data_IF_746528727789
#
_entry.id   IF_746528727789
#
_cell.length_a   1.000
_cell.length_b   1.000
_cell.length_c   1.000
_cell.angle_alpha   90.00
_cell.angle_beta   90.00
_cell.angle_gamma   90.00
#
_symmetry.space_group_name_H-M   'P 1'
#
loop_
_entity.id
_entity.type
_entity.pdbx_description
1 polymer ?
#
# COMPACT_ATOMS: atom_id res chain seq x y z
N UNK A 1 -4.92 -6.46 26.58
CA UNK A 1 -4.15 -6.09 26.18
C UNK A 1 -2.80 -5.56 25.32
N UNK A 2 -1.40 -5.83 25.05
CA UNK A 2 -0.96 -4.87 24.74
C UNK A 2 -0.60 -4.83 23.32
N UNK A 3 -0.89 -3.64 22.86
CA UNK A 3 -0.77 -3.26 21.22
C UNK A 3 0.22 -4.33 20.29
N UNK A 4 -0.30 -5.27 19.54
CA UNK A 4 0.72 -5.41 18.30
C UNK A 4 1.26 -3.94 17.64
N UNK A 5 2.64 -4.04 17.32
CA UNK A 5 3.45 -3.18 16.74
C UNK A 5 3.48 -3.70 15.14
N UNK A 6 3.04 -2.38 14.22
CA UNK A 6 2.79 -2.48 12.87
C UNK A 6 3.95 -1.72 12.53
N UNK A 7 5.21 -1.88 11.97
CA UNK A 7 6.25 -1.37 11.14
C UNK A 7 5.73 -0.97 9.39
N UNK A 8 5.58 -0.36 9.22
CA UNK A 8 5.74 0.40 7.50
C UNK A 8 6.86 0.91 7.27
N UNK A 9 7.74 0.23 6.09
CA UNK A 9 8.79 0.67 5.16
C UNK A 9 8.44 0.67 3.94
N UNK A 10 8.37 1.71 3.45
CA UNK A 10 8.38 2.16 1.92
C UNK A 10 8.06 3.46 1.28
N UNK A 11 7.55 4.02 0.22
CA UNK A 11 7.53 5.31 -0.04
C UNK A 11 6.60 6.71 0.64
N UNK A 12 7.13 7.31 0.22
CA UNK A 12 6.80 8.90 0.57
C UNK A 12 7.12 9.68 -0.51
N UNK A 13 5.61 10.17 -0.96
CA UNK A 13 5.56 10.64 -2.30
C UNK A 13 4.59 12.49 -2.11
N UNK A 14 5.19 13.25 -2.50
CA UNK A 14 4.21 14.49 -2.79
C UNK A 14 3.29 14.26 -4.26
N UNK A 15 2.40 14.07 -4.06
CA UNK A 15 1.42 14.05 -5.09
C UNK A 15 0.79 15.79 -5.73
N UNK A 16 1.43 16.03 -7.35
CA UNK A 16 0.98 17.61 -7.55
C UNK A 16 0.12 16.80 -8.77
N UNK A 17 -1.46 17.28 -8.65
CA UNK A 17 -2.40 16.57 -10.04
C UNK A 17 -3.42 17.88 -10.31
N UNK A 18 -2.67 17.52 -12.25
CA UNK A 18 -3.61 18.89 -12.70
C UNK A 18 -5.06 18.07 -12.88
N UNK A 19 -5.88 18.90 -13.14
CA UNK A 19 -7.53 18.46 -13.71
C UNK A 19 -7.82 19.14 -15.17
N UNK A 20 -7.48 18.82 -15.90
CA UNK A 20 -8.09 19.50 -16.84
C UNK A 20 -9.11 18.82 -18.06
N UNK A 21 -9.75 19.19 -19.03
CA UNK A 21 -10.42 18.95 -19.90
C UNK A 21 -9.99 17.84 -20.64
N UNK A 22 -8.96 17.55 -20.79
CA UNK A 22 -8.11 16.82 -21.64
C UNK A 22 -6.37 16.25 -21.22
N UNK A 23 -5.52 15.34 -21.60
CA UNK A 23 -4.66 15.19 -21.89
C UNK A 23 -3.62 15.58 -22.60
N UNK A 24 -2.87 16.18 -22.43
CA UNK A 24 -2.25 16.85 -23.43
C UNK A 24 -1.17 15.94 -24.69
N UNK A 25 -1.60 15.96 -25.98
CA UNK A 25 -0.12 15.03 -26.61
C UNK A 25 1.14 15.35 -26.83
N UNK A 26 1.76 14.85 -27.21
CA UNK A 26 3.67 15.10 -27.21
C UNK A 26 3.60 16.52 -27.95
N UNK A 27 3.97 17.34 -27.45
CA UNK A 27 4.55 19.05 -27.89
C UNK A 27 3.29 19.65 -27.82
N UNK A 28 2.10 19.19 -27.06
CA UNK A 28 1.14 20.22 -26.76
C UNK A 28 0.68 20.52 -25.67
N UNK A 29 0.75 21.95 -25.48
CA UNK A 29 0.10 22.50 -24.45
C UNK A 29 -1.03 22.97 -23.85
N UNK A 30 -1.73 22.43 -22.98
CA UNK A 30 -2.79 22.83 -22.79
C UNK A 30 -3.05 24.01 -21.74
N UNK A 31 -3.70 24.69 -21.56
CA UNK A 31 -3.95 26.20 -20.61
C UNK A 31 -5.08 26.05 -19.35
N UNK A 32 -5.49 26.04 -18.74
CA UNK A 32 -6.48 25.77 -17.68
C UNK A 32 -6.02 25.08 -16.83
N UNK A 33 -7.09 24.23 -15.67
CA UNK A 33 -7.27 22.83 -15.37
C UNK A 33 -6.85 23.67 -13.46
N UNK A 34 -7.50 22.83 -12.42
CA UNK A 34 -7.16 22.76 -11.47
C UNK A 34 -5.97 22.05 -10.99
N UNK A 35 -5.14 23.01 -10.13
CA UNK A 35 -3.91 22.17 -9.75
C UNK A 35 -4.25 21.88 -7.83
N UNK A 36 -3.94 20.28 -7.94
CA UNK A 36 -4.22 19.71 -6.26
C UNK A 36 -2.92 19.53 -5.76
N UNK A 37 -1.95 19.62 -5.00
CA UNK A 37 -1.24 19.40 -4.16
C UNK A 37 -1.62 18.48 -2.88
N UNK A 38 -0.76 17.27 -3.13
CA UNK A 38 -1.28 16.46 -1.83
C UNK A 38 -0.13 15.14 -1.07
N UNK A 39 -0.36 14.76 0.17
CA UNK A 39 0.32 13.74 0.52
C UNK A 39 0.27 12.05 -0.35
N UNK A 40 1.02 11.72 -0.42
CA UNK A 40 1.25 10.44 -1.17
C UNK A 40 2.18 9.34 -1.13
N UNK A 41 2.45 8.49 -1.97
CA UNK A 41 3.29 7.27 -1.54
C UNK A 41 2.56 5.94 -1.14
N UNK A 42 2.80 4.70 -1.77
CA UNK A 42 1.91 3.71 -0.85
C UNK A 42 2.25 3.20 0.32
N UNK A 43 3.92 3.31 0.72
CA UNK A 43 4.53 3.28 2.07
C UNK A 43 3.44 4.19 3.26
N UNK A 44 3.79 5.63 3.03
CA UNK A 44 2.70 6.54 3.49
C UNK A 44 0.99 5.95 3.63
N UNK A 45 0.90 5.88 2.42
CA UNK A 45 -1.03 5.88 2.82
C UNK A 45 -0.90 4.52 3.42
N UNK A 46 -0.33 3.75 3.26
CA UNK A 46 -0.59 2.29 4.06
C UNK A 46 -0.89 2.46 5.55
N UNK A 47 0.56 3.13 5.86
CA UNK A 47 0.72 4.12 7.53
C UNK A 47 -0.05 4.73 7.85
N UNK A 48 -0.66 5.74 6.90
CA UNK A 48 -1.68 6.41 7.39
C UNK A 48 -3.03 5.52 7.78
N UNK A 49 -3.55 4.79 6.70
CA UNK A 49 -4.08 4.11 7.31
C UNK A 49 -4.57 3.20 8.34
N UNK A 50 -3.24 2.68 8.57
CA UNK A 50 -3.01 1.63 9.31
C UNK A 50 -3.21 2.42 10.97
N UNK A 51 -3.14 3.70 10.75
CA UNK A 51 -3.01 4.77 11.34
C UNK A 51 -4.18 4.81 12.50
N UNK A 52 -4.89 5.65 11.67
CA UNK A 52 -6.25 6.16 11.55
C UNK A 52 -7.31 5.01 12.05
N UNK A 53 -6.77 3.91 11.17
CA UNK A 53 -7.51 2.37 11.80
C UNK A 53 -7.09 1.93 13.14
N UNK A 54 -6.78 2.80 13.99
CA UNK A 54 -6.05 2.08 15.42
C UNK A 54 -5.29 1.44 15.77
N UNK A 55 -4.13 1.25 14.68
CA UNK A 55 -2.83 0.70 14.76
C UNK A 55 -2.00 1.51 15.58
N UNK A 56 -1.24 0.13 16.19
CA UNK A 56 -0.01 1.37 16.65
C UNK A 56 1.42 0.91 15.56
N UNK A 57 1.41 1.92 14.86
CA UNK A 57 2.40 2.29 13.93
C UNK A 57 3.33 3.21 13.84
N UNK A 58 4.61 2.61 13.48
CA UNK A 58 6.08 3.25 12.57
C UNK A 58 5.72 2.90 11.60
N UNK A 59 6.56 4.43 11.09
CA UNK A 59 7.17 4.63 9.63
C UNK A 59 7.92 4.84 9.06
N UNK A 60 9.12 3.44 8.27
CA UNK A 60 9.94 4.44 7.67
C UNK A 60 10.19 4.46 6.53
N UNK A 61 10.49 5.62 5.75
CA UNK A 61 10.62 6.54 4.70
C UNK A 61 12.06 6.90 4.54
N UNK A 62 12.44 7.37 3.39
CA UNK A 62 13.55 8.34 2.88
C UNK A 62 13.10 9.45 2.37
N UNK A 63 13.08 10.85 2.79
CA UNK A 63 12.88 11.81 2.65
C UNK A 63 14.25 12.63 2.24
N UNK A 64 13.87 14.07 1.36
CA UNK A 64 14.39 14.98 0.87
C UNK A 64 14.64 15.97 2.40
N UNK A 65 16.06 16.58 2.26
CA UNK A 65 15.95 18.07 2.72
C UNK A 65 15.17 19.08 2.25
N UNK A 66 14.32 19.09 1.66
CA UNK A 66 13.24 20.00 1.19
C UNK A 66 11.67 20.17 1.77
N UNK A 67 11.59 21.17 1.06
CA UNK A 67 9.90 21.66 1.55
C UNK A 67 8.85 20.39 1.67
N UNK A 68 9.27 19.29 0.59
CA UNK A 68 8.35 17.84 0.77
C UNK A 68 8.47 17.41 1.59
N UNK A 69 9.63 16.77 2.49
CA UNK A 69 10.29 16.05 3.24
C UNK A 69 9.61 16.67 4.23
N UNK A 70 9.72 18.02 4.79
CA UNK A 70 9.32 18.83 5.90
C UNK A 70 7.79 18.80 6.17
N UNK A 71 7.24 18.89 4.61
CA UNK A 71 5.70 18.92 5.10
C UNK A 71 5.11 17.05 5.42
N UNK A 72 5.66 16.26 4.55
CA UNK A 72 5.66 14.90 4.86
C UNK A 72 5.55 14.47 6.03
N UNK A 73 6.86 14.31 6.78
CA UNK A 73 7.19 14.56 8.32
C UNK A 73 6.29 15.12 9.09
N UNK A 74 6.12 16.18 9.02
CA UNK A 74 4.72 16.96 9.80
C UNK A 74 3.63 16.85 9.53
N UNK A 75 3.19 16.03 8.39
CA UNK A 75 1.90 15.70 8.65
C UNK A 75 2.02 14.12 9.54
N UNK A 76 3.22 13.02 9.29
CA UNK A 76 2.81 11.42 9.95
C UNK A 76 2.94 12.31 11.19
N UNK A 77 3.33 12.92 11.76
CA UNK A 77 3.51 13.85 13.47
C UNK A 77 2.22 13.67 13.50
N UNK A 78 1.18 14.66 12.60
CA UNK A 78 -0.30 15.41 13.00
C UNK A 78 -1.28 13.77 13.24
N UNK A 79 -0.82 12.53 12.19
CA UNK A 79 -1.43 11.59 12.01
C UNK A 79 -0.89 10.71 13.86
N UNK A 80 -0.20 11.11 14.41
CA UNK A 80 0.50 10.63 15.93
C UNK A 80 1.26 9.21 15.06
N UNK A 81 1.83 8.96 14.20
CA UNK A 81 2.56 7.72 13.43
C UNK A 81 3.59 8.13 13.91
N UNK A 82 4.37 6.82 14.42
CA UNK A 82 6.31 7.40 14.91
C UNK A 82 6.82 7.20 14.09
N UNK A 83 7.95 8.35 14.09
CA UNK A 83 8.67 8.30 13.03
C UNK A 83 10.35 8.78 13.43
N UNK A 84 10.64 8.34 14.07
CA UNK A 84 11.60 7.91 14.86
C UNK A 84 13.01 7.73 13.98
N UNK A 85 12.59 6.87 13.30
CA UNK A 85 13.50 6.29 12.02
C UNK A 85 13.48 6.72 10.29
N UNK A 86 12.73 7.83 10.21
CA UNK A 86 13.02 8.52 9.77
C UNK A 86 14.40 8.95 8.89
N UNK A 87 14.67 7.72 7.53
CA UNK A 87 15.86 8.78 6.94
C UNK A 87 15.74 9.82 5.81
N UNK A 88 16.66 10.62 6.06
CA UNK A 88 17.08 11.37 4.70
C UNK A 88 18.34 11.62 4.07
N UNK A 89 17.88 11.79 2.73
CA UNK A 89 19.03 11.42 1.29
C UNK A 89 19.46 13.30 0.98
N UNK A 90 20.48 12.80 0.53
CA UNK A 90 20.64 13.96 -0.34
C UNK A 90 19.79 14.17 -1.51
N UNK A 91 19.12 13.15 -2.22
CA UNK A 91 18.19 13.11 -3.22
C UNK A 91 17.62 13.85 -2.87
N UNK A 92 16.01 15.11 -3.94
CA UNK A 92 14.73 15.30 -3.57
C UNK A 92 14.12 14.46 -3.14
N UNK A 93 12.97 14.56 -2.17
CA UNK A 93 11.77 14.05 -1.79
C UNK A 93 11.08 13.53 -2.89
N UNK A 94 10.26 12.26 -2.92
CA UNK A 94 9.39 11.22 -3.93
C UNK A 94 8.42 12.53 -4.46
N UNK A 95 8.06 12.54 -5.64
CA UNK A 95 7.36 13.58 -6.41
C UNK A 95 6.34 12.39 -7.82
N UNK A 96 5.11 12.42 -7.56
CA UNK A 96 4.02 12.31 -8.72
C UNK A 96 3.50 13.26 -9.50
N UNK A 97 3.80 13.23 -10.34
CA UNK A 97 2.43 14.21 -11.40
C UNK A 97 2.02 13.58 -12.00
N UNK A 98 0.55 14.18 -11.92
CA UNK A 98 -0.32 13.16 -12.16
C UNK A 98 -1.45 14.23 -12.42
N UNK A 99 -1.80 13.62 -14.42
CA UNK A 99 -2.57 14.53 -15.19
C UNK A 99 -4.03 13.43 -15.28
N UNK A 100 -5.40 14.40 -14.53
CA UNK A 100 -6.40 13.82 -15.04
C UNK A 100 -7.04 14.47 -15.80
N UNK A 101 -7.79 13.71 -17.01
CA UNK A 101 -8.73 14.36 -17.90
C UNK A 101 -10.30 14.40 -17.15
N UNK A 102 -11.37 15.16 -17.36
CA UNK A 102 -12.80 15.24 -17.39
C UNK A 102 -13.38 14.00 -17.28
N UNK A 103 -13.32 12.74 -17.97
CA UNK A 103 -13.67 11.35 -18.39
C UNK A 103 -12.81 10.29 -16.86
N UNK A 104 -11.83 11.15 -15.94
CA UNK A 104 -11.08 10.57 -15.07
C UNK A 104 -10.08 9.77 -15.72
N UNK A 105 -9.54 9.65 -16.80
CA UNK A 105 -8.38 9.26 -17.38
C UNK A 105 -7.61 9.87 -16.47
N UNK A 106 -5.83 9.04 -16.74
CA UNK A 106 -4.61 10.02 -15.92
C UNK A 106 -3.53 9.27 -16.90
N UNK A 107 -2.63 9.89 -16.42
CA UNK A 107 -1.47 9.56 -16.69
C UNK A 107 -0.22 10.39 -15.58
N UNK A 108 0.47 8.89 -15.07
CA UNK A 108 1.17 9.45 -13.83
C UNK A 108 2.83 9.40 -14.07
N UNK A 109 3.50 9.68 -13.89
CA UNK A 109 5.36 10.07 -13.67
C UNK A 109 5.48 9.88 -12.13
N UNK A 110 6.31 9.15 -12.01
CA UNK A 110 6.90 8.96 -10.69
C UNK A 110 8.46 9.97 -10.64
N UNK A 111 8.99 10.51 -10.35
CA UNK A 111 10.05 10.65 -9.97
C UNK A 111 10.59 10.20 -8.30
N UNK A 112 10.99 9.25 -8.11
CA UNK A 112 11.39 7.95 -7.15
C UNK A 112 12.31 8.99 -5.73
N UNK A 113 13.11 10.18 -6.37
CA UNK A 113 13.72 10.82 -5.57
C UNK A 113 14.28 10.00 -4.10
N UNK A 114 14.50 10.41 -2.95
CA UNK A 114 15.08 10.28 -1.67
C UNK A 114 14.36 8.40 -1.76
N UNK A 115 13.10 8.12 -2.04
CA UNK A 115 12.54 6.92 -1.93
C UNK A 115 13.37 5.43 -2.84
N UNK A 116 13.87 6.22 -3.92
CA UNK A 116 15.11 5.60 -4.64
C UNK A 116 15.95 5.53 -4.31
N UNK A 117 16.75 6.00 -2.69
CA UNK A 117 17.91 6.15 -2.03
C UNK A 117 17.62 5.24 -1.37
N UNK A 118 17.01 4.52 -0.82
CA UNK A 118 16.25 3.77 0.25
C UNK A 118 17.59 2.85 -0.16
N UNK A 119 18.52 2.22 1.01
CA UNK A 119 19.68 1.22 0.43
C UNK A 119 19.46 0.12 1.39
N UNK A 120 19.73 -0.81 1.04
CA UNK A 120 20.16 -2.47 2.02
C UNK A 120 21.05 -1.43 3.38
N UNK A 121 21.89 -0.74 3.50
CA UNK A 121 22.38 -0.31 4.39
C UNK A 121 21.32 0.36 5.21
N UNK A 122 20.51 1.22 4.92
CA UNK A 122 19.51 1.34 5.69
C UNK A 122 18.95 0.86 6.15
N UNK A 123 18.77 -0.33 5.44
CA UNK A 123 17.72 -1.06 6.14
C UNK A 123 18.29 -2.04 7.47
N UNK A 124 19.66 -2.45 6.95
CA UNK A 124 20.08 -3.13 8.00
C UNK A 124 20.59 -2.10 9.56
N UNK A 125 21.06 0.06 8.98
CA UNK A 125 20.76 0.08 10.37
C UNK A 125 19.75 0.45 11.19
N UNK A 126 18.41 -0.07 10.64
CA UNK A 126 17.16 -0.11 11.42
C UNK A 126 16.48 -1.83 11.64
N UNK A 127 17.27 -2.45 11.76
CA UNK A 127 17.65 -3.77 11.79
C UNK A 127 17.10 -4.35 12.66
N UNK A 128 16.83 -3.85 14.34
CA UNK A 128 16.45 -4.21 15.57
C UNK A 128 14.88 -3.47 15.15
N UNK A 129 15.00 -2.52 14.77
CA UNK A 129 13.69 -2.01 14.94
C UNK A 129 12.51 -3.08 14.15
N UNK A 130 12.97 -3.54 13.16
CA UNK A 130 12.42 -4.77 12.07
C UNK A 130 12.04 -5.93 13.05
N UNK A 131 12.65 -6.64 13.42
CA UNK A 131 12.83 -7.31 15.01
C UNK A 131 11.96 -7.72 15.78
N UNK A 132 11.63 -6.49 16.39
CA UNK A 132 10.84 -5.76 17.51
C UNK A 132 9.22 -5.51 16.82
N UNK A 133 9.25 -5.94 16.08
CA UNK A 133 7.79 -5.22 15.10
C UNK A 133 7.07 -6.51 15.15
N UNK A 134 5.59 -6.65 15.61
CA UNK A 134 4.88 -7.73 15.19
C UNK A 134 4.21 -7.93 13.61
N UNK A 135 4.38 -7.30 12.89
CA UNK A 135 3.83 -7.07 11.37
C UNK A 135 4.87 -5.79 10.56
N UNK A 136 5.24 -6.12 9.39
CA UNK A 136 5.98 -5.64 8.53
C UNK A 136 5.03 -5.65 7.38
N UNK A 137 4.80 -4.37 6.84
CA UNK A 137 3.98 -4.30 5.59
C UNK A 137 4.94 -3.44 4.60
N UNK A 138 5.39 -3.75 3.40
CA UNK A 138 5.55 -3.75 2.44
C UNK A 138 5.28 -3.44 1.02
N UNK A 139 6.13 -2.30 -0.05
CA UNK A 139 5.40 -1.82 -1.03
C UNK A 139 6.60 -2.13 -2.04
N UNK A 140 6.30 -1.36 -3.68
CA UNK A 140 7.76 -1.80 -4.54
C UNK A 140 7.67 -0.62 -4.89
N UNK A 141 7.74 0.79 -3.96
CA UNK A 141 8.08 1.87 -4.62
C UNK A 141 9.78 2.26 -3.91
N UNK A 142 10.10 1.51 -3.41
CA UNK A 142 11.41 1.93 -3.09
C UNK A 142 12.49 0.48 -3.78
N UNK A 143 13.60 0.58 -3.82
CA UNK A 143 14.74 -0.51 -4.53
C UNK A 143 13.93 -1.69 -3.72
N UNK A 144 14.13 -2.97 -4.94
CA UNK A 144 13.93 -4.35 -4.44
C UNK A 144 14.64 -5.02 -3.50
N UNK A 145 16.05 -4.63 -3.62
CA UNK A 145 16.91 -5.29 -2.72
C UNK A 145 16.90 -4.65 -1.07
N UNK A 146 16.17 -3.25 -1.22
CA UNK A 146 15.75 -2.99 0.27
C UNK A 146 14.81 -3.69 0.59
N UNK A 147 13.68 -4.23 -0.27
CA UNK A 147 12.47 -5.07 0.19
C UNK A 147 12.81 -6.01 0.57
N UNK A 148 13.38 -7.03 -0.06
CA UNK A 148 13.90 -8.34 0.19
C UNK A 148 14.64 -8.20 1.41
N UNK A 149 15.62 -7.20 1.52
CA UNK A 149 16.28 -7.17 2.65
C UNK A 149 15.36 -6.91 4.34
N UNK A 150 14.80 -6.22 4.21
CA UNK A 150 13.42 -6.05 5.32
C UNK A 150 12.87 -7.09 5.23
N UNK A 151 12.18 -8.05 4.68
CA UNK A 151 11.33 -9.17 4.48
C UNK A 151 12.42 -10.05 4.77
N UNK A 152 13.25 -10.20 4.54
CA UNK A 152 13.92 -11.19 5.26
C UNK A 152 14.71 -11.10 6.54
N UNK A 153 14.95 -10.19 7.20
CA UNK A 153 15.16 -9.43 8.64
C UNK A 153 14.48 -9.51 9.51
N UNK A 154 12.88 -9.87 8.86
CA UNK A 154 11.92 -9.92 9.33
C UNK A 154 11.15 -11.44 9.53
N UNK A 155 11.07 -11.78 8.16
CA UNK A 155 10.63 -13.21 8.44
C UNK A 155 12.08 -14.08 9.69
N UNK A 156 13.38 -13.96 9.26
CA UNK A 156 14.11 -14.91 10.62
C UNK A 156 13.96 -14.39 11.92
N UNK A 157 13.35 -13.01 12.31
CA UNK A 157 12.90 -12.87 13.14
C UNK A 157 11.46 -13.44 14.28
N UNK A 158 10.87 -13.80 13.31
CA UNK A 158 9.01 -14.30 13.15
C UNK A 158 8.16 -13.21 13.12
N UNK A 159 8.25 -12.16 12.52
CA UNK A 159 7.39 -11.33 12.06
C UNK A 159 6.73 -11.50 11.05
N UNK A 160 5.40 -10.82 10.95
CA UNK A 160 4.40 -11.43 10.23
C UNK A 160 4.38 -10.58 8.78
N UNK A 161 4.77 -10.68 7.55
CA UNK A 161 5.47 -9.88 6.35
C UNK A 161 4.41 -9.97 5.54
N UNK A 162 3.92 -8.17 5.59
CA UNK A 162 2.63 -8.64 4.35
C UNK A 162 3.47 -7.63 3.10
N UNK A 163 2.86 -8.22 1.89
CA UNK A 163 3.32 -7.24 1.08
C UNK A 163 2.77 -7.13 -0.05
N UNK A 164 2.08 -5.80 -0.44
CA UNK A 164 1.49 -5.31 -1.27
C UNK A 164 2.24 -4.63 -2.35
N UNK A 165 2.35 -5.78 -3.87
CA UNK A 165 3.28 -6.01 -4.44
C UNK A 165 2.58 -5.03 -5.55
N UNK A 166 2.69 -3.47 -5.27
CA UNK A 166 2.39 -2.32 -6.04
C UNK A 166 3.39 -1.42 -6.05
N UNK A 167 3.64 -0.91 -7.46
CA UNK A 167 3.40 -0.97 -8.95
C UNK A 167 3.68 -2.75 -9.18
N UNK A 168 3.04 -2.91 -10.19
CA UNK A 168 3.26 -4.17 -10.79
C UNK A 168 4.69 -4.16 -11.66
N UNK A 169 5.53 -5.38 -10.80
CA UNK A 169 6.75 -5.48 -11.40
C UNK A 169 7.24 -7.01 -11.17
N UNK A 170 8.20 -7.65 -12.22
CA UNK A 170 9.01 -8.60 -12.14
C UNK A 170 9.55 -9.17 -10.40
N UNK A 171 9.42 -9.73 -9.43
CA UNK A 171 9.95 -9.63 -8.19
C UNK A 171 10.56 -10.94 -8.50
N UNK A 172 12.11 -11.31 -8.10
CA UNK A 172 13.07 -12.26 -7.70
C UNK A 172 12.38 -13.49 -6.84
N UNK A 173 12.20 -14.62 -7.27
CA UNK A 173 11.75 -15.79 -6.43
C UNK A 173 11.89 -15.98 -5.19
N UNK A 174 13.04 -15.18 -4.85
CA UNK A 174 13.77 -15.45 -3.55
C UNK A 174 12.73 -14.80 -2.53
N UNK A 175 12.05 -13.48 -2.73
CA UNK A 175 11.68 -12.68 -2.32
C UNK A 175 10.28 -13.39 -1.28
N UNK A 176 9.34 -14.11 -2.19
CA UNK A 176 7.96 -14.69 -2.23
C UNK A 176 8.34 -15.78 -0.74
N UNK A 177 9.14 -16.76 -0.41
CA UNK A 177 9.61 -17.10 1.19
C UNK A 177 9.53 -16.63 2.19
N UNK A 178 9.85 -15.19 2.36
CA UNK A 178 9.87 -14.45 3.12
C UNK A 178 8.64 -13.72 3.39
N UNK A 179 7.73 -13.66 2.26
CA UNK A 179 6.43 -13.50 2.76
C UNK A 179 5.31 -14.18 3.58
N UNK A 180 4.63 -13.52 4.14
CA UNK A 180 3.81 -14.42 4.99
C UNK A 180 2.40 -14.22 4.44
N UNK A 181 2.17 -12.55 4.05
CA UNK A 181 0.76 -12.59 3.01
C UNK A 181 1.07 -11.57 2.14
N UNK A 182 0.51 -12.18 0.93
CA UNK A 182 0.86 -11.27 -0.44
C UNK A 182 -0.91 -10.70 -0.45
N UNK A 183 -1.11 -9.08 -1.12
CA UNK A 183 -2.38 -8.61 -1.05
C UNK A 183 -2.13 -7.78 -2.88
N UNK A 184 -2.21 -8.83 -3.58
CA UNK A 184 -2.31 -8.48 -5.17
C UNK A 184 -3.52 -7.41 -5.84
N UNK A 185 -3.24 -7.41 -6.78
CA UNK A 185 -5.13 -6.81 -7.18
C UNK A 185 -4.91 -7.79 -8.41
N UNK A 186 -5.54 -8.01 -9.50
CA UNK A 186 -5.53 -8.77 -10.79
C UNK A 186 -4.99 -8.40 -11.48
N UNK A 187 -4.03 -7.13 -11.77
CA UNK A 187 -3.14 -6.62 -13.06
C UNK A 187 -1.66 -7.48 -12.12
N UNK A 188 -1.48 -7.50 -10.89
CA UNK A 188 -0.08 -7.74 -10.36
C UNK A 188 -0.28 -8.87 -9.67
N UNK A 189 -1.76 -9.93 -9.96
CA UNK A 189 -1.52 -11.79 -9.90
C UNK A 189 -1.03 -11.99 -11.09
N UNK A 190 -1.69 -11.87 -12.60
CA UNK A 190 -1.66 -11.98 -13.75
C UNK A 190 0.01 -12.04 -14.08
N UNK A 191 0.56 -10.92 -13.74
CA UNK A 191 2.27 -10.59 -14.00
C UNK A 191 2.90 -11.63 -12.77
N UNK A 192 2.46 -11.38 -11.99
CA UNK A 192 3.44 -12.67 -11.24
C UNK A 192 3.08 -13.75 -11.65
N UNK A 193 1.80 -14.43 -11.76
CA UNK A 193 1.42 -16.00 -12.14
C UNK A 193 1.39 -16.23 -13.35
N UNK A 194 1.53 -14.90 -14.19
CA UNK A 194 1.45 -15.61 -15.76
C UNK A 194 -0.26 -16.00 -16.20
N UNK A 195 -1.20 -16.45 -14.90
CA UNK A 195 -2.57 -16.71 -15.14
C UNK A 195 -3.28 -15.43 -15.11
N UNK A 196 -4.21 -15.66 -16.24
CA UNK A 196 -5.28 -14.29 -16.46
C UNK A 196 -6.42 -15.12 -15.54
N UNK A 197 -6.88 -14.19 -15.37
CA UNK A 197 -8.27 -14.28 -14.08
C UNK A 197 -9.44 -14.29 -14.45
N UNK A 198 -9.94 -15.14 -15.37
CA UNK A 198 -11.40 -15.34 -15.93
C UNK A 198 -12.56 -15.84 -15.36
N UNK A 199 -11.87 -16.90 -14.44
CA UNK A 199 -13.33 -17.64 -13.44
C UNK A 199 -12.29 -18.55 -12.40
N UNK A 200 -13.37 -19.00 -11.60
CA UNK A 200 -12.81 -19.77 -10.51
C UNK A 200 -11.91 -20.55 -10.40
N UNK A 201 -11.25 -21.13 -11.71
CA UNK A 201 -10.57 -22.42 -11.42
C UNK A 201 -8.78 -21.20 -12.15
N UNK A 202 -9.50 -20.18 -12.56
CA UNK A 202 -8.09 -19.38 -12.83
C UNK A 202 -7.45 -18.75 -11.48
N UNK A 203 -8.49 -18.27 -10.36
CA UNK A 203 -8.15 -17.72 -9.00
C UNK A 203 -7.80 -18.97 -8.85
N UNK A 204 -7.94 -20.05 -8.66
CA UNK A 204 -7.10 -21.00 -7.86
C UNK A 204 -5.82 -21.81 -8.24
N UNK A 205 -6.22 -21.66 -9.57
CA UNK A 205 -4.60 -21.94 -10.01
C UNK A 205 -3.09 -21.23 -9.68
N UNK A 206 -4.04 -18.96 -9.90
CA UNK A 206 -3.24 -18.35 -9.28
C UNK A 206 -2.78 -18.38 -7.96
N UNK A 207 -3.17 -18.93 -6.75
CA UNK A 207 -3.03 -18.84 -5.55
C UNK A 207 -2.20 -20.25 -5.18
N UNK A 208 -2.72 -20.77 -6.39
CA UNK A 208 -1.74 -22.23 -5.95
C UNK A 208 -0.10 -22.18 -6.34
N UNK A 209 0.02 -21.16 -7.69
CA UNK A 209 1.32 -20.37 -8.03
C UNK A 209 2.17 -19.89 -6.60
N UNK A 210 1.05 -18.77 -6.20
CA UNK A 210 1.69 -18.25 -5.02
C UNK A 210 2.30 -19.40 -3.73
N UNK A 211 1.42 -20.15 -3.76
CA UNK A 211 1.76 -21.29 -2.28
C UNK A 211 2.87 -21.73 -3.47
N UNK A 212 3.13 -22.47 -4.26
CA UNK A 212 4.49 -22.76 -5.11
C UNK A 212 5.40 -22.24 -4.48
N UNK A 213 5.56 -20.62 -4.96
CA UNK A 213 6.71 -19.88 -4.47
C UNK A 213 7.06 -19.38 -2.77
N UNK A 214 6.32 -20.15 -2.40
CA UNK A 214 6.16 -20.40 -0.98
C UNK A 214 5.56 -19.41 0.42
N UNK A 215 5.02 -18.80 -0.80
CA UNK A 215 3.20 -17.53 0.72
C UNK A 215 2.32 -18.46 0.43
N UNK A 216 2.08 -18.18 1.75
CA UNK A 216 0.98 -19.15 2.65
C UNK A 216 -0.58 -18.65 2.29
N UNK A 217 -0.69 -17.12 2.99
CA UNK A 217 -1.81 -16.51 2.76
C UNK A 217 -1.67 -15.02 1.36
N UNK A 218 -2.52 -15.05 0.70
CA UNK A 218 -2.76 -14.97 -0.35
C UNK A 218 -4.57 -13.79 -0.39
N UNK A 219 -4.38 -12.56 -0.79
CA UNK A 219 -5.77 -12.47 -0.80
C UNK A 219 -5.77 -11.25 -2.01
N UNK A 220 -6.25 -11.70 -2.97
CA UNK A 220 -6.70 -10.82 -4.24
C UNK A 220 -7.65 -10.17 -4.64
N UNK A 221 -7.02 -8.82 -4.52
CA UNK A 221 -8.29 -7.39 -4.69
C UNK A 221 -8.70 -7.78 -5.95
N UNK A 222 -10.56 -7.83 -6.38
CA UNK A 222 -10.98 -7.59 -7.66
C UNK A 222 -11.78 -5.89 -7.42
N UNK A 223 -11.13 -5.19 -6.85
CA UNK A 223 -11.84 -4.10 -7.09
C UNK A 223 -13.58 -4.04 -6.84
N UNK A 224 -14.25 -3.90 -7.30
CA UNK A 224 -15.96 -3.44 -6.91
C UNK A 224 -16.74 -4.79 -6.80
N UNK A 225 -15.92 -5.60 -7.25
CA UNK A 225 -16.17 -7.29 -7.15
C UNK A 225 -15.96 -8.09 -5.60
N UNK A 226 -15.06 -6.98 -4.91
CA UNK A 226 -14.66 -7.64 -3.66
C UNK A 226 -13.22 -8.25 -3.93
N UNK A 227 -12.84 -9.42 -2.94
CA UNK A 227 -11.99 -10.29 -2.79
C UNK A 227 -11.74 -11.48 -2.68
N UNK A 228 -10.62 -12.28 -3.27
CA UNK A 228 -10.73 -13.57 -3.04
C UNK A 228 -9.38 -13.97 -1.46
N UNK A 229 -9.80 -14.14 -0.60
CA UNK A 229 -9.30 -14.78 0.50
C UNK A 229 -8.45 -16.26 0.45
N UNK A 230 -7.25 -16.06 0.40
CA UNK A 230 -7.03 -17.51 0.25
C UNK A 230 -5.94 -17.98 1.81
N UNK A 231 -6.54 -19.09 2.60
CA UNK A 231 -5.30 -19.21 3.56
C UNK A 231 -5.51 -20.98 3.84
N UNK A 232 -4.54 -21.46 4.21
CA UNK A 232 -4.51 -23.20 4.47
C UNK A 232 -5.06 -23.98 3.38
N UNK A 233 -5.51 -23.77 2.65
CA UNK A 233 -5.71 -24.06 1.27
C UNK A 233 -7.62 -24.01 1.12
N UNK A 234 -7.72 -23.28 1.35
CA UNK A 234 -9.57 -22.53 1.74
C UNK A 234 -9.56 -21.79 0.84
N UNK A 235 -10.26 -21.48 0.31
CA UNK A 235 -10.74 -20.31 -0.71
C UNK A 235 -11.68 -19.59 0.21
N UNK A 236 -12.42 -18.41 0.47
CA UNK A 236 -13.14 -17.91 0.37
C UNK A 236 -13.44 -16.50 0.17
N UNK A 237 -14.29 -15.95 -0.67
CA UNK A 237 -14.75 -14.78 -0.90
C UNK A 237 -15.38 -13.89 -0.55
N UNK A 238 -14.89 -12.51 -0.19
CA UNK A 238 -15.63 -10.96 0.54
C UNK A 238 -16.03 -10.40 -0.31
N UNK A 239 -17.39 -10.40 -0.81
CA UNK A 239 -18.06 -9.54 -1.57
C UNK A 239 -17.46 -7.85 -1.53
N UNK A 240 -17.16 -7.05 -1.99
CA UNK A 240 -17.73 -5.54 -1.99
C UNK A 240 -18.77 -4.80 -1.94
N UNK A 241 -18.68 -3.99 -0.79
CA UNK A 241 -19.91 -3.06 -0.22
C UNK A 241 -20.03 -2.18 -1.63
N UNK A 242 -21.23 -1.99 -2.22
CA UNK A 242 -21.59 -0.91 -3.04
C UNK A 242 -21.49 0.16 -2.78
N UNK A 243 -20.83 1.03 -3.56
CA UNK A 243 -20.85 2.45 -2.67
C UNK A 243 -20.99 3.26 -4.22
N UNK A 244 -21.26 4.79 -4.02
CA UNK A 244 -20.83 5.85 -5.84
C UNK A 244 -19.10 5.80 -5.05
N UNK A 245 -18.80 5.84 -6.31
CA UNK A 245 -17.09 5.43 -6.05
C UNK A 245 -16.96 7.06 -6.63
N UNK A 246 -16.11 7.82 -6.19
CA UNK A 246 -15.68 9.34 -6.94
C UNK A 246 -13.83 9.14 -7.34
N UNK A 247 -13.22 8.36 -6.43
CA UNK A 247 -11.77 8.63 -6.67
C UNK A 247 -11.55 7.15 -6.02
N UNK A 248 -10.86 6.39 -7.11
CA UNK A 248 -10.64 5.07 -6.47
C UNK A 248 -8.63 5.32 -6.12
N UNK A 249 -7.99 6.12 -5.71
CA UNK A 249 -6.66 6.50 -5.15
C UNK A 249 -6.64 6.31 -3.98
N UNK A 250 -5.48 5.37 -3.21
CA UNK A 250 -5.45 4.83 -2.08
C UNK A 250 -6.41 3.51 -1.91
N UNK A 251 -7.56 3.12 -2.52
CA UNK A 251 -8.36 2.11 -1.69
C UNK A 251 -7.34 0.87 -1.50
N UNK A 252 -6.44 0.50 -2.51
CA UNK A 252 -5.54 -0.49 -1.98
C UNK A 252 -4.26 -0.46 -1.22
N UNK A 253 -4.23 0.77 -0.67
CA UNK A 253 -3.14 1.09 0.53
C UNK A 253 -4.30 0.96 1.44
N UNK A 254 -5.46 1.92 1.29
CA UNK A 254 -6.08 1.79 2.90
C UNK A 254 -6.78 0.37 2.88
N UNK A 255 -6.65 -0.64 1.67
CA UNK A 255 -7.32 -2.20 1.98
C UNK A 255 -6.14 -2.86 2.80
N UNK A 256 -4.93 -3.14 2.33
CA UNK A 256 -3.45 -3.23 3.16
C UNK A 256 -3.38 -3.15 4.51
N UNK A 257 -3.42 -1.44 4.38
CA UNK A 257 -3.76 -1.10 6.18
C UNK A 257 -4.69 -1.30 7.04
N UNK A 258 -5.45 -1.40 6.74
CA UNK A 258 -6.97 -2.29 7.32
C UNK A 258 -6.55 -4.04 7.53
N UNK A 259 -6.19 -4.14 6.84
CA UNK A 259 -5.83 -5.79 6.75
C UNK A 259 -4.90 -6.01 7.81
N UNK A 260 -3.81 -5.34 8.16
CA UNK A 260 -2.74 -5.51 9.24
C UNK A 260 -3.35 -5.02 10.66
N UNK A 261 -4.04 -4.35 10.36
CA UNK A 261 -4.85 -3.92 11.55
C UNK A 261 -5.91 -4.79 12.15
N UNK A 262 -6.46 -5.18 11.02
CA UNK A 262 -7.33 -6.37 11.69
C UNK A 262 -6.72 -7.91 12.15
N UNK A 263 -5.40 -8.26 11.33
CA UNK A 263 -4.84 -9.24 11.91
C UNK A 263 -4.10 -9.02 12.98
N UNK A 264 -3.63 -7.48 13.54
CA UNK A 264 -3.07 -7.10 14.79
C UNK A 264 -4.17 -7.49 15.63
N UNK A 265 -5.41 -7.02 15.78
CA UNK A 265 -6.45 -7.11 16.95
C UNK A 265 -6.72 -8.95 16.85
N UNK A 266 -6.27 -9.73 16.19
CA UNK A 266 -6.64 -11.34 16.10
C UNK A 266 -7.22 -11.88 15.69
N UNK A 267 -7.75 -10.89 14.30
CA UNK A 267 -9.07 -11.34 13.72
C UNK A 267 -8.35 -12.25 12.76
N UNK A 268 -9.56 -13.34 12.12
CA UNK A 268 -9.39 -14.68 11.06
C UNK A 268 -8.64 -13.92 9.81
N UNK A 269 -7.99 -13.88 8.65
CA UNK A 269 -7.65 -13.39 7.55
C UNK A 269 -9.34 -13.39 6.58
N UNK A 270 -9.88 -13.68 7.09
CA UNK A 270 -11.48 -13.16 6.42
C UNK A 270 -12.20 -12.08 6.56
N UNK A 271 -11.98 -12.33 8.26
CA UNK A 271 -12.57 -11.20 8.74
C UNK A 271 -11.66 -9.71 8.42
N UNK A 272 -10.56 -9.94 8.64
CA UNK A 272 -9.38 -9.25 8.14
C UNK A 272 -9.89 -8.87 7.02
N UNK A 273 -10.21 -9.16 5.55
CA UNK A 273 -10.63 -8.97 4.54
C UNK A 273 -11.53 -7.74 3.90
N UNK A 274 -12.81 -8.75 5.00
CA UNK A 274 -14.27 -7.93 5.31
C UNK A 274 -14.22 -6.38 6.06
N UNK A 275 -12.86 -6.52 7.18
CA UNK A 275 -13.14 -5.21 7.35
C UNK A 275 -12.05 -4.18 6.52
N UNK A 276 -11.16 -4.41 5.77
CA UNK A 276 -10.61 -4.31 4.68
C UNK A 276 -11.20 -3.11 3.96
N UNK A 277 -12.30 -4.56 3.57
CA UNK A 277 -13.27 -3.71 2.18
C UNK A 277 -14.15 -2.87 2.53
N UNK A 278 -14.84 -2.90 3.59
CA UNK A 278 -15.21 -1.35 4.50
C UNK A 278 -15.06 -0.21 4.75
N UNK A 279 -13.14 -0.33 4.84
CA UNK A 279 -12.27 1.13 4.87
C UNK A 279 -12.22 1.41 3.70
N UNK A 280 -11.68 0.72 2.50
CA UNK A 280 -11.84 0.92 1.03
C UNK A 280 -13.10 1.22 0.41
N UNK A 281 -14.11 0.40 0.71
CA UNK A 281 -15.39 1.41 0.38
C UNK A 281 -15.38 2.82 0.78
N UNK A 282 -15.16 3.13 1.54
CA UNK A 282 -15.38 4.42 2.41
C UNK A 282 -14.06 5.77 1.36
N UNK A 283 -13.26 4.96 1.34
CA UNK A 283 -12.16 5.96 0.57
C UNK A 283 -12.27 6.14 -0.53
N UNK A 284 -12.97 4.92 -1.66
CA UNK A 284 -13.15 5.38 -2.73
C UNK A 284 -14.46 6.56 -2.92
N UNK A 285 -14.98 6.77 -2.00
CA UNK A 285 -16.34 7.96 -1.80
C UNK A 285 -15.74 9.31 -1.81
N UNK A 286 -14.61 9.53 -1.54
CA UNK A 286 -13.47 11.07 -1.40
C UNK A 286 -12.83 11.20 -2.48
N UNK A 287 -12.21 12.28 -2.18
CA UNK A 287 -10.87 12.64 -3.48
C UNK A 287 -9.66 12.62 -2.77
N UNK A 288 -8.54 12.32 -3.54
CA UNK A 288 -7.35 12.19 -2.70
C UNK A 288 -6.85 11.18 -2.38
N UNK A 289 -5.62 10.89 -1.94
CA UNK A 289 -5.33 9.80 -1.88
C UNK A 289 -5.11 9.68 -0.26
N UNK A 290 -4.20 10.59 0.82
CA UNK A 290 -4.56 9.98 2.24
C UNK A 290 -5.98 11.11 2.82
N UNK A 291 -6.20 12.07 2.01
CA UNK A 291 -7.34 12.68 2.58
C UNK A 291 -8.94 12.14 2.44
N UNK A 292 -8.77 10.90 1.32
CA UNK A 292 -9.75 9.81 1.59
C UNK A 292 -9.85 8.88 2.44
N UNK A 293 -8.49 8.54 3.13
CA UNK A 293 -8.44 7.40 4.31
C UNK A 293 -9.49 8.23 5.25
N UNK A 294 -10.13 6.95 5.69
CA UNK A 294 -11.33 6.72 6.66
C UNK A 294 -10.78 6.60 8.32
N UNK A 295 -10.95 7.17 9.07
CA UNK A 295 -10.20 7.03 10.40
C UNK A 295 -11.69 5.78 11.11
N UNK A 296 -11.40 5.47 12.05
CA UNK A 296 -11.89 3.77 12.78
C UNK A 296 -13.17 4.63 13.03
N UNK A 297 -13.58 6.02 13.37
CA UNK A 297 -14.80 6.25 13.95
C UNK A 297 -15.53 6.21 12.67
N UNK A 298 -15.15 6.67 11.44
CA UNK A 298 -16.18 6.62 10.60
C UNK A 298 -16.61 5.18 10.12
N UNK A 299 -15.43 4.44 10.26
CA UNK A 299 -15.83 2.71 9.81
C UNK A 299 -16.88 2.53 10.44
N UNK A 300 -16.59 2.49 12.02
CA UNK A 300 -17.96 2.04 13.18
C UNK A 300 -19.19 2.87 12.79
N UNK A 301 -19.38 4.03 12.28
CA UNK A 301 -20.72 4.84 11.72
C UNK A 301 -21.16 4.25 10.80
N UNK A 302 -19.96 3.74 9.31
CA UNK A 302 -20.87 3.07 8.36
C UNK A 302 -22.04 2.21 8.71
N UNK A 303 -22.96 2.10 8.11
CA UNK A 303 -23.98 0.98 7.99
C UNK A 303 -24.04 0.74 7.12
N UNK A 304 -23.93 -0.98 6.57
CA UNK A 304 -24.22 -1.72 5.13
C UNK A 304 -25.67 -1.01 4.68
#
# INVERSE_FOLDING_TARGET
MVKKKILVIGSSNTDMTIKSDGLPLPGQTILGGRFVMGPGGKGANQAVAAKRLGGDVEFICKVGHDIFGKNATDGYKKEGIDISHILYSTEPSGVALILVDKTGENVISVAPGANGDLSVEDIESIADTIKESDYLILQLEIPIDAVIRAAQIAHEAGVYVILNPAPACELPSKIFQYISLITPNQTETELMTGVKLNNEKSFVTAVESFNRMGVKDVIITLGSKGSLVCSEGKHEFVPAIKVNAVDATAAGDTFCGAVCVALSQGKDLKEAAAFATKAASLTVQKMGAQDSIPSITEINMFSN
#
